data_IF_791942262275
#
_entry.id   IF_791942262275
#
_cell.length_a   1.000
_cell.length_b   1.000
_cell.length_c   1.000
_cell.angle_alpha   90.00
_cell.angle_beta   90.00
_cell.angle_gamma   90.00
#
_symmetry.space_group_name_H-M   'P 1'
#
loop_
_entity.id
_entity.type
_entity.pdbx_description
1 polymer ?
#
# COMPACT_ATOMS: atom_id res chain seq x y z
N UNK A 1 16.83 -1.21 -10.21
CA UNK A 1 15.64 -1.58 -10.25
C UNK A 1 14.49 -0.85 -11.01
N UNK A 2 13.48 -2.04 -11.10
CA UNK A 2 12.35 -0.97 -12.00
C UNK A 2 11.74 0.02 -11.01
N UNK A 3 11.00 1.33 -11.35
CA UNK A 3 10.14 2.06 -10.47
C UNK A 3 8.64 1.38 -10.51
N UNK A 4 8.27 1.58 -9.37
CA UNK A 4 6.93 1.64 -9.16
C UNK A 4 5.86 2.64 -8.24
N UNK A 5 4.52 2.69 -8.25
CA UNK A 5 3.91 3.56 -7.62
C UNK A 5 2.63 2.41 -7.06
N UNK A 6 2.23 2.78 -5.92
CA UNK A 6 1.16 2.09 -5.26
C UNK A 6 0.09 3.34 -4.69
N UNK A 7 -1.08 2.92 -5.36
CA UNK A 7 -2.22 3.71 -4.85
C UNK A 7 -3.16 2.74 -3.37
N UNK A 8 -3.86 3.34 -2.53
CA UNK A 8 -4.59 2.82 -1.72
C UNK A 8 -5.75 3.07 -1.43
N UNK A 9 -7.55 2.67 -1.82
CA UNK A 9 -8.42 3.15 -1.81
C UNK A 9 -8.40 3.26 -0.09
N UNK A 10 -8.84 3.83 0.41
CA UNK A 10 -9.19 4.41 1.66
C UNK A 10 -10.19 3.90 2.56
N UNK A 11 -11.32 3.51 1.66
CA UNK A 11 -12.93 3.00 2.55
C UNK A 11 -12.73 1.95 2.39
N UNK A 12 -11.66 1.19 1.25
CA UNK A 12 -11.91 -0.80 1.56
C UNK A 12 -10.79 -1.19 2.46
N UNK A 13 -9.56 -0.34 2.92
CA UNK A 13 -8.71 -0.47 3.64
C UNK A 13 -9.19 -0.58 5.10
N UNK A 14 -9.00 -1.91 6.26
CA UNK A 14 -9.53 -2.15 7.58
C UNK A 14 -8.30 -2.14 8.43
N UNK A 15 -6.93 -1.23 8.34
CA UNK A 15 -6.12 -1.26 8.62
C UNK A 15 -5.10 -2.52 9.40
N UNK A 16 -4.98 -3.69 8.42
CA UNK A 16 -4.57 -5.03 9.03
C UNK A 16 -2.90 -5.32 9.29
N UNK A 17 -2.30 -4.08 8.40
CA UNK A 17 -1.43 -3.44 8.02
C UNK A 17 -0.20 -4.79 7.77
N UNK A 18 -0.62 -5.80 6.63
CA UNK A 18 -0.45 -6.80 6.03
C UNK A 18 1.00 -6.16 5.16
N UNK A 19 0.39 -5.15 4.30
CA UNK A 19 0.95 -4.51 3.29
C UNK A 19 2.21 -3.94 3.79
N UNK A 20 1.78 -2.97 4.67
CA UNK A 20 3.34 -2.70 5.79
C UNK A 20 4.08 -3.37 5.91
N UNK A 21 3.86 -4.58 7.06
CA UNK A 21 4.93 -5.70 7.29
C UNK A 21 5.51 -6.15 6.27
N UNK A 22 4.72 -6.80 4.96
CA UNK A 22 4.94 -7.76 3.42
C UNK A 22 6.09 -6.34 2.80
N UNK A 23 6.55 -5.96 2.79
CA UNK A 23 6.72 -4.69 1.92
C UNK A 23 7.98 -4.17 2.14
N UNK A 24 8.99 -5.00 1.29
CA UNK A 24 10.67 -5.13 1.08
C UNK A 24 11.15 -4.27 1.45
N UNK A 25 10.62 -2.67 0.68
CA UNK A 25 11.14 -1.44 0.36
C UNK A 25 10.75 -0.63 1.49
N UNK A 26 10.12 -1.32 2.54
CA UNK A 26 9.07 -0.13 3.28
C UNK A 26 8.37 1.13 3.05
N UNK A 27 7.64 0.93 1.90
CA UNK A 27 7.11 2.12 1.02
C UNK A 27 5.90 2.27 1.89
N UNK A 28 4.83 1.78 2.76
CA UNK A 28 4.07 1.82 3.20
C UNK A 28 4.21 2.45 4.71
N UNK A 29 3.23 2.74 5.59
CA UNK A 29 2.87 3.01 6.82
C UNK A 29 1.42 2.97 7.37
N UNK A 30 0.99 3.51 8.41
CA UNK A 30 -0.33 4.07 8.64
C UNK A 30 -0.55 5.50 8.67
N UNK A 31 -1.53 5.90 8.55
CA UNK A 31 -2.34 7.10 9.12
C UNK A 31 -2.69 7.99 10.24
N UNK A 32 -2.64 8.32 10.87
CA UNK A 32 -3.54 8.79 12.29
C UNK A 32 -5.06 9.03 11.82
N UNK A 33 -5.37 9.56 11.02
CA UNK A 33 -6.82 9.91 9.81
C UNK A 33 -7.58 8.78 10.01
N UNK A 34 -8.69 8.55 10.07
CA UNK A 34 -9.52 7.77 9.72
C UNK A 34 -10.72 7.64 8.44
N UNK A 35 -11.12 6.57 8.09
CA UNK A 35 -11.80 6.91 6.84
C UNK A 35 -13.11 6.58 7.48
N UNK A 36 -14.31 6.46 6.39
CA UNK A 36 -15.59 6.76 6.51
C UNK A 36 -16.22 5.57 7.81
N UNK A 37 -15.45 4.47 7.99
CA UNK A 37 -16.09 3.13 8.95
C UNK A 37 -15.02 3.31 10.42
N UNK A 38 -14.51 4.43 10.37
CA UNK A 38 -13.30 4.47 11.31
C UNK A 38 -12.28 3.68 11.35
N UNK A 39 -11.82 3.14 10.43
CA UNK A 39 -9.85 2.54 10.35
C UNK A 39 -9.35 3.85 9.72
N UNK A 40 -8.20 3.57 10.55
CA UNK A 40 -7.38 4.05 9.87
C UNK A 40 -7.00 3.42 8.54
N UNK A 41 -5.66 3.78 7.35
CA UNK A 41 -5.77 3.10 6.77
C UNK A 41 -3.85 3.10 6.23
N UNK A 42 -3.67 2.12 5.27
CA UNK A 42 -1.92 2.41 5.10
C UNK A 42 -2.04 3.75 3.97
N UNK A 43 -0.83 4.48 4.01
CA UNK A 43 -0.42 5.01 2.75
C UNK A 43 0.99 5.09 2.62
N UNK A 44 1.28 5.27 1.34
CA UNK A 44 2.88 5.46 0.88
C UNK A 44 3.63 6.68 1.79
N UNK A 45 4.37 6.12 2.60
CA UNK A 45 5.61 7.33 3.23
C UNK A 45 6.95 7.22 2.53
N UNK A 46 7.03 6.36 1.97
CA UNK A 46 8.27 6.68 0.98
C UNK A 46 7.98 6.09 -0.55
N UNK A 47 7.14 6.75 -1.21
CA UNK A 47 6.84 6.29 -2.46
C UNK A 47 7.76 6.11 -3.37
N UNK A 48 8.75 6.97 -3.30
CA UNK A 48 9.96 6.52 -4.58
C UNK A 48 11.37 5.28 -4.02
N UNK A 49 10.52 4.87 -2.78
CA UNK A 49 11.27 3.23 -3.12
C UNK A 49 10.58 2.31 -4.00
N UNK A 50 9.57 2.36 -3.98
CA UNK A 50 8.42 1.64 -4.73
C UNK A 50 9.29 0.64 -5.90
N UNK A 51 9.54 -0.25 -6.01
CA UNK A 51 9.80 -1.56 -7.16
C UNK A 51 8.80 -1.73 -8.35
N UNK A 52 7.51 -1.61 -7.22
CA UNK A 52 6.16 -2.19 -8.34
C UNK A 52 6.06 -4.06 -8.57
N UNK A 53 6.83 -4.36 -7.30
CA UNK A 53 6.58 -5.71 -6.62
C UNK A 53 5.27 -6.61 -6.50
N UNK A 54 4.45 -5.85 -6.04
CA UNK A 54 2.95 -5.86 -6.21
C UNK A 54 2.85 -7.04 -5.04
N UNK A 55 3.71 -7.37 -3.93
CA UNK A 55 3.30 -7.99 -2.83
C UNK A 55 2.41 -7.26 -1.77
N UNK A 56 2.58 -6.07 -1.63
CA UNK A 56 1.71 -5.81 -0.73
C UNK A 56 -0.01 -5.64 -1.24
N UNK A 57 -0.65 -5.76 -2.47
CA UNK A 57 -1.30 -5.76 -3.28
C UNK A 57 -2.21 -7.31 -3.13
N UNK A 58 -1.14 -8.52 -3.32
CA UNK A 58 -1.39 -10.08 -3.05
C UNK A 58 -1.78 -10.67 -1.76
N UNK A 59 -0.93 -9.51 -0.90
CA UNK A 59 -1.73 -9.75 0.62
C UNK A 59 -2.55 -9.18 0.92
N UNK A 60 -3.38 -8.23 0.34
CA UNK A 60 -3.83 -7.64 0.85
C UNK A 60 -5.49 -8.53 0.88
N UNK A 61 -6.49 -8.73 1.83
CA UNK A 61 -7.57 -9.58 2.40
C UNK A 61 -8.38 -8.66 1.19
N UNK A 62 -8.66 -7.38 1.37
CA UNK A 62 -10.02 -6.66 1.00
C UNK A 62 -9.43 -5.69 -0.56
N UNK A 63 -8.35 -6.39 -1.17
CA UNK A 63 -7.92 -5.58 -2.51
C UNK A 63 -7.80 -4.22 -2.61
N UNK A 64 -7.78 -3.79 -1.50
CA UNK A 64 -7.40 -2.12 -1.20
C UNK A 64 -6.33 -1.51 -2.41
N UNK A 65 -5.55 -2.30 -2.59
CA UNK A 65 -3.95 -0.97 -3.34
C UNK A 65 -4.08 -2.09 -4.81
N UNK A 66 -4.34 -0.77 -5.40
CA UNK A 66 -3.75 -1.25 -6.86
C UNK A 66 -1.99 -0.84 -6.70
N UNK A 67 -1.51 -1.27 -7.93
CA UNK A 67 0.03 -1.60 -7.91
C UNK A 67 0.56 -1.37 -9.46
N UNK A 68 1.09 0.07 -9.61
CA UNK A 68 1.72 0.34 -11.66
C UNK A 68 2.99 0.17 -11.27
N UNK A 69 3.76 -0.86 -12.38
CA UNK A 69 5.24 -1.06 -12.62
C UNK A 69 5.40 0.05 -13.67
N UNK A 70 6.78 0.30 -14.04
CA UNK A 70 6.42 1.04 -15.04
C UNK A 70 7.69 0.01 -15.55
N UNK A 71 7.17 -0.07 -16.60
CA UNK A 71 7.89 -1.32 -17.87
C UNK A 71 8.60 -0.04 -18.60
N UNK A 72 10.00 0.08 -18.90
CA UNK A 72 10.56 0.14 -19.82
C UNK A 72 10.69 -0.31 -21.19
#
# INVERSE_FOLDING_TARGET
MAKGRVEIYTEACKSCLYCVKTCPQKVLGTTDAVNSKGYQYAVPVNPDACIGCAMCATICPDAAITVYREVK
#
